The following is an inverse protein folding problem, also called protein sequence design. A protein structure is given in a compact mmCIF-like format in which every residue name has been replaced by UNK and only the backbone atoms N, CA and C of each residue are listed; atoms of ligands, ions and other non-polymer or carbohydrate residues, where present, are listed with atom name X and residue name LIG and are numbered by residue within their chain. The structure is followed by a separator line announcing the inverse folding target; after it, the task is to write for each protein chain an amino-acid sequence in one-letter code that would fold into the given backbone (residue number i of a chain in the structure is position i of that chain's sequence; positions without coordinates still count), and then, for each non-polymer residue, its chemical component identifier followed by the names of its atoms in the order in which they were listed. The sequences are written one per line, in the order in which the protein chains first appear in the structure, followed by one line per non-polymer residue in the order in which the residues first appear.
data_IF_827667636053
#
_entry.id   IF_827667636053
#
_cell.length_a   1.000
_cell.length_b   1.000
_cell.length_c   1.000
_cell.angle_alpha   90.00
_cell.angle_beta   90.00
_cell.angle_gamma   90.00
#
_symmetry.space_group_name_H-M   'P 1'
#
loop_
_entity.id
_entity.type
_entity.pdbx_description
1 polymer ?
#
# COMPACT_ATOMS: atom_id res chain seq x y z
N UNK A 1 0.47 14.28 25.42
CA UNK A 1 1.31 14.82 24.29
C UNK A 1 0.89 13.97 22.31
N UNK A 2 0.53 14.06 21.89
CA UNK A 2 0.34 13.75 20.76
C UNK A 2 1.38 13.51 19.90
N UNK A 3 1.87 12.10 19.82
CA UNK A 3 3.05 11.87 18.97
C UNK A 3 2.90 12.03 17.40
N UNK A 4 3.81 13.43 17.03
CA UNK A 4 3.17 13.74 15.93
C UNK A 4 4.33 13.50 14.49
N UNK A 5 4.48 12.76 13.61
CA UNK A 5 5.45 12.33 12.65
C UNK A 5 5.33 12.97 11.49
N UNK A 6 6.39 13.58 11.01
CA UNK A 6 6.68 14.34 9.41
C UNK A 6 6.24 12.96 8.18
N UNK A 7 5.66 13.14 6.85
CA UNK A 7 5.51 12.38 6.05
C UNK A 7 5.41 13.05 4.71
N UNK A 8 6.10 12.83 3.50
CA UNK A 8 5.40 12.90 2.34
C UNK A 8 4.63 12.49 1.64
N UNK A 9 4.27 12.97 0.74
CA UNK A 9 3.32 12.29 -0.20
C UNK A 9 3.46 12.96 -1.86
N UNK A 10 4.05 12.36 -2.61
CA UNK A 10 3.72 12.88 -4.18
C UNK A 10 2.41 12.81 -5.12
N UNK A 11 1.33 13.75 -5.24
CA UNK A 11 -0.39 13.61 -5.71
C UNK A 11 -0.24 14.45 -6.61
N UNK A 12 -1.12 14.29 -7.52
CA UNK A 12 -1.94 15.32 -8.79
C UNK A 12 -2.01 16.31 -8.23
N UNK A 13 -1.90 17.53 -8.81
CA UNK A 13 -2.21 18.96 -8.26
C UNK A 13 -3.26 19.62 -8.18
N UNK A 14 -4.32 18.57 -8.64
CA UNK A 14 -5.66 18.87 -8.23
C UNK A 14 -5.84 18.59 -7.05
N UNK A 15 -5.15 17.59 -5.81
CA UNK A 15 -5.18 17.59 -4.81
C UNK A 15 -5.16 19.00 -4.14
N UNK A 16 -4.38 20.11 -4.15
CA UNK A 16 -4.95 21.40 -3.91
C UNK A 16 -6.05 21.79 -3.66
N UNK A 17 -6.99 21.88 -5.11
CA UNK A 17 -8.48 22.29 -5.21
C UNK A 17 -9.35 21.45 -4.11
N UNK A 18 -8.70 19.61 -3.89
CA UNK A 18 -10.12 19.36 -3.26
C UNK A 18 -9.56 19.43 -1.66
N UNK A 19 -8.58 19.74 -0.99
CA UNK A 19 -7.89 20.32 0.26
C UNK A 19 -8.49 21.82 0.11
N UNK A 20 -8.33 22.80 -0.57
CA UNK A 20 -9.23 24.21 -0.19
C UNK A 20 -10.59 24.25 -0.55
N UNK A 21 -11.06 23.16 -1.08
CA UNK A 21 -12.81 23.53 -0.92
C UNK A 21 -13.23 23.06 0.14
N UNK A 22 -12.96 21.26 0.24
CA UNK A 22 -13.38 20.68 1.45
C UNK A 22 -12.63 20.04 2.38
N UNK A 23 -11.58 21.11 2.78
CA UNK A 23 -10.71 20.71 4.18
C UNK A 23 -10.23 19.50 3.76
N UNK A 24 -10.20 18.71 2.98
CA UNK A 24 -9.98 16.92 3.23
C UNK A 24 -10.27 16.32 1.89
N UNK A 25 -8.86 15.51 1.68
CA UNK A 25 -8.45 14.87 0.48
C UNK A 25 -8.92 13.31 0.57
N UNK A 26 -9.50 12.48 -0.58
CA UNK A 26 -9.65 10.68 -0.11
C UNK A 26 -9.44 10.41 -1.43
N UNK A 27 -9.03 9.20 -1.69
CA UNK A 27 -8.37 8.39 -2.66
C UNK A 27 -9.69 7.72 -3.25
N UNK A 28 -10.22 8.40 -4.57
CA UNK A 28 -11.67 8.04 -4.81
C UNK A 28 -11.17 6.36 -6.17
N UNK A 29 -12.02 5.54 -6.43
CA UNK A 29 -11.53 4.50 -6.86
C UNK A 29 -11.58 4.89 -8.80
N UNK A 30 -12.06 5.74 -9.13
CA UNK A 30 -11.36 6.49 -10.73
C UNK A 30 -10.59 6.90 -10.90
N UNK A 31 -9.60 7.07 -9.75
CA UNK A 31 -8.15 7.41 -10.24
C UNK A 31 -7.20 6.38 -10.38
N UNK A 32 -8.09 5.28 -9.40
CA UNK A 32 -7.03 4.10 -10.04
C UNK A 32 -7.46 3.40 -11.33
N UNK A 33 -8.47 3.67 -11.46
CA UNK A 33 -9.37 2.79 -12.64
C UNK A 33 -8.30 3.63 -13.89
N UNK A 34 -8.76 4.65 -13.78
CA UNK A 34 -7.90 5.61 -14.93
C UNK A 34 -6.53 6.11 -14.99
N UNK A 35 -5.95 5.32 -14.04
CA UNK A 35 -4.34 5.51 -14.15
C UNK A 35 -4.28 4.03 -14.82
N UNK A 36 -4.94 2.77 -14.28
CA UNK A 36 -4.56 1.63 -14.57
C UNK A 36 -5.01 1.27 -15.56
N UNK A 37 -6.06 1.65 -16.33
CA UNK A 37 -7.17 1.15 -17.48
C UNK A 37 -7.09 -0.38 -17.58
N UNK A 38 -6.85 -1.00 -18.39
CA UNK A 38 -7.58 -2.47 -18.75
C UNK A 38 -7.22 -3.64 -17.52
N UNK A 39 -6.01 -2.76 -16.64
CA UNK A 39 -5.31 -3.90 -15.92
C UNK A 39 -6.27 -3.12 -14.17
N UNK A 40 -6.83 -2.22 -14.31
CA UNK A 40 -7.42 -1.48 -12.90
C UNK A 40 -8.18 -3.19 -12.39
N UNK A 41 -8.94 -3.91 -12.64
CA UNK A 41 -9.60 -5.47 -12.08
C UNK A 41 -8.37 -5.94 -10.91
N UNK A 42 -7.16 -6.69 -11.63
CA UNK A 42 -6.08 -6.48 -10.82
C UNK A 42 -5.60 -5.69 -9.63
N UNK A 43 -5.89 -4.29 -9.54
CA UNK A 43 -5.17 -3.45 -8.72
C UNK A 43 -6.11 -4.14 -7.68
N UNK A 44 -7.49 -3.32 -7.92
CA UNK A 44 -8.62 -3.44 -7.08
C UNK A 44 -8.57 -4.96 -6.12
N UNK A 45 -8.30 -5.82 -6.75
CA UNK A 45 -8.67 -6.85 -5.48
C UNK A 45 -7.37 -6.73 -4.52
N UNK A 46 -6.19 -6.26 -4.70
CA UNK A 46 -5.21 -6.65 -4.01
C UNK A 46 -5.27 -4.80 -3.08
N UNK A 47 -6.19 -4.04 -3.76
CA UNK A 47 -6.59 -2.40 -2.53
C UNK A 47 -7.51 -3.39 -1.61
N UNK A 48 -8.75 -4.26 -2.27
CA UNK A 48 -9.56 -4.62 -1.73
C UNK A 48 -8.97 -5.47 -0.51
N UNK A 49 -8.07 -6.34 -0.48
CA UNK A 49 -7.95 -6.73 0.62
C UNK A 49 -7.06 -6.48 1.48
N UNK A 50 -5.94 -5.70 1.03
CA UNK A 50 -5.40 -3.98 2.18
C UNK A 50 -6.42 -3.38 2.61
N UNK A 51 -7.46 -3.05 1.72
CA UNK A 51 -8.74 -2.43 2.84
C UNK A 51 -9.22 -3.16 4.10
N UNK A 52 -9.32 -4.26 3.93
CA UNK A 52 -10.15 -5.33 5.03
C UNK A 52 -8.74 -5.57 6.06
N UNK A 53 -7.80 -5.63 5.81
CA UNK A 53 -6.63 -5.91 6.43
C UNK A 53 -6.21 -5.04 7.29
N UNK A 54 -5.97 -3.72 6.81
CA UNK A 54 -5.19 -2.09 7.01
C UNK A 54 -5.90 -2.08 7.68
N UNK A 55 -7.96 -1.87 7.74
CA UNK A 55 -9.21 -1.16 8.56
C UNK A 55 -8.79 -1.77 10.24
N UNK A 56 -7.87 -3.24 10.50
CA UNK A 56 -8.03 -3.57 11.63
C UNK A 56 -6.79 -2.88 12.54
N UNK A 57 -5.78 -2.34 12.12
CA UNK A 57 -5.00 -1.75 12.45
C UNK A 57 -5.51 -0.07 12.15
N UNK A 58 -5.96 0.69 11.73
CA UNK A 58 -6.40 1.56 11.84
C UNK A 58 -7.79 1.93 10.74
N UNK A 59 -8.81 2.12 11.54
CA UNK A 59 -10.22 2.33 11.22
C UNK A 59 -10.45 3.52 10.13
N UNK A 60 -10.53 3.35 9.12
CA UNK A 60 -10.69 4.14 7.51
C UNK A 60 -12.36 4.91 8.02
N UNK A 61 -12.32 6.09 8.06
CA UNK A 61 -13.65 6.68 7.83
C UNK A 61 -14.47 5.67 6.71
N UNK A 62 -15.91 5.89 7.03
CA UNK A 62 -17.01 5.07 6.27
C UNK A 62 -17.08 5.55 4.74
N UNK A 63 -16.76 6.54 4.06
CA UNK A 63 -16.03 6.99 2.65
C UNK A 63 -15.28 6.32 2.18
N UNK A 64 -14.14 5.99 2.70
CA UNK A 64 -12.90 6.06 2.66
C UNK A 64 -12.89 4.30 1.72
N UNK A 65 -12.26 4.19 0.93
CA UNK A 65 -12.05 2.50 0.97
C UNK A 65 -10.24 2.46 0.17
N UNK A 66 -9.99 3.81 0.04
CA UNK A 66 -8.32 3.55 -0.56
C UNK A 66 -7.42 4.32 -0.24
N UNK A 67 -6.25 4.10 0.28
CA UNK A 67 -4.86 4.39 1.08
C UNK A 67 -4.49 5.57 0.00
N UNK A 68 -3.82 6.62 0.84
CA UNK A 68 -2.58 7.39 0.21
C UNK A 68 -1.50 7.09 0.67
N UNK A 69 -0.60 6.47 0.34
CA UNK A 69 0.77 6.55 0.00
C UNK A 69 1.94 7.31 0.25
N UNK A 70 2.81 7.29 1.43
CA UNK A 70 3.44 8.38 2.00
C UNK A 70 4.66 7.48 1.94
N UNK A 71 6.04 8.42 1.75
CA UNK A 71 7.35 8.29 1.97
C UNK A 71 7.24 8.78 3.37
N UNK A 72 8.55 7.43 4.61
CA UNK A 72 8.69 8.15 5.93
C UNK A 72 9.77 9.02 6.01
N UNK A 73 10.50 9.28 5.19
CA UNK A 73 11.85 9.60 5.25
C UNK A 73 11.97 10.69 4.14
N UNK A 74 12.43 12.14 4.01
CA UNK A 74 12.78 12.99 3.59
C UNK A 74 13.69 12.68 2.12
N UNK A 75 14.23 11.61 2.38
CA UNK A 75 15.66 10.96 1.17
C UNK A 75 14.78 10.33 0.73
N UNK A 76 14.19 9.17 1.03
CA UNK A 76 12.87 8.29 0.76
C UNK A 76 11.95 8.74 -0.31
N UNK A 77 11.54 9.91 -0.32
CA UNK A 77 10.23 10.84 -1.13
C UNK A 77 10.21 10.47 -2.84
N UNK A 78 9.09 9.97 -3.03
CA UNK A 78 9.26 10.45 -4.76
C UNK A 78 9.25 11.84 -5.05
N UNK A 79 10.47 11.45 -5.91
CA UNK A 79 10.72 12.58 -6.63
C UNK A 79 9.68 13.74 -7.66
N UNK A 80 9.50 14.85 -7.72
CA UNK A 80 8.38 15.68 -7.84
C UNK A 80 8.71 15.51 -9.41
N UNK A 81 7.46 15.84 -10.03
CA UNK A 81 7.40 16.18 -11.83
C UNK A 81 6.35 17.04 -12.22
N UNK A 82 6.57 17.55 -12.76
CA UNK A 82 5.33 18.11 -13.95
C UNK A 82 3.82 17.62 -13.42
N UNK A 83 2.78 18.57 -12.93
CA UNK A 83 1.90 18.26 -12.89
C UNK A 83 1.17 17.62 -11.85
N UNK A 84 2.14 17.44 -11.21
CA UNK A 84 2.37 16.77 -9.48
C UNK A 84 2.69 17.97 -8.31
N UNK A 85 2.70 17.79 -7.15
CA UNK A 85 2.56 18.52 -5.76
C UNK A 85 3.36 17.02 -4.84
N UNK A 86 4.27 17.97 -4.42
CA UNK A 86 5.05 17.43 -3.30
C UNK A 86 4.43 18.01 -1.94
N UNK A 87 3.80 17.07 -0.95
CA UNK A 87 2.95 17.59 -0.06
C UNK A 87 3.55 17.02 1.49
N UNK A 88 4.19 17.71 2.12
CA UNK A 88 4.66 17.62 3.17
C UNK A 88 3.49 17.51 4.39
N UNK A 89 3.62 16.42 5.20
CA UNK A 89 2.38 16.10 6.29
C UNK A 89 2.66 15.74 7.93
N UNK A 90 2.11 16.57 8.59
CA UNK A 90 2.61 16.79 9.97
C UNK A 90 1.02 15.63 10.73
N UNK A 91 1.07 14.57 10.72
CA UNK A 91 -0.30 13.93 10.92
C UNK A 91 0.35 13.13 12.34
N UNK A 92 -0.37 12.68 13.14
CA UNK A 92 -0.40 11.91 14.29
C UNK A 92 0.05 10.52 14.25
N UNK A 93 0.73 9.90 14.58
CA UNK A 93 1.08 8.77 14.54
C UNK A 93 0.28 7.27 14.53
N UNK A 94 -0.58 7.48 15.12
CA UNK A 94 -1.87 6.60 15.57
C UNK A 94 -2.60 6.31 14.02
N UNK A 95 -2.64 7.54 13.00
CA UNK A 95 -3.17 7.46 12.07
C UNK A 95 -2.36 6.85 10.77
N UNK A 96 -1.27 6.66 10.98
CA UNK A 96 -0.42 5.95 10.00
C UNK A 96 -0.06 4.41 9.84
N UNK A 97 -0.54 4.31 8.89
CA UNK A 97 -0.07 2.48 8.98
C UNK A 97 1.08 2.22 8.22
N UNK A 98 2.18 1.79 8.70
CA UNK A 98 3.61 1.42 7.43
C UNK A 98 3.55 0.40 8.05
N UNK A 99 4.48 0.04 7.05
CA UNK A 99 4.98 -1.57 6.47
C UNK A 99 6.05 -1.45 5.66
N UNK A 100 6.57 -3.07 5.38
CA UNK A 100 7.66 -3.05 4.82
C UNK A 100 7.54 -3.14 3.36
N UNK A 101 8.07 -2.54 2.60
CA UNK A 101 8.47 -2.18 0.86
C UNK A 101 8.31 -3.47 0.36
N UNK A 102 9.34 -4.26 0.57
CA UNK A 102 9.35 -5.90 -0.21
C UNK A 102 7.84 -6.77 0.52
N UNK A 103 7.67 -6.64 1.48
CA UNK A 103 6.29 -7.26 1.49
C UNK A 103 5.44 -6.60 0.57
N UNK A 104 5.31 -5.39 0.59
CA UNK A 104 4.01 -5.04 -0.38
C UNK A 104 4.39 -4.91 -1.96
N UNK A 105 5.60 -5.07 -2.23
CA UNK A 105 5.83 -5.59 -3.65
C UNK A 105 5.75 -6.98 -4.05
N UNK A 106 5.40 -7.97 -2.45
CA UNK A 106 5.15 -9.16 -2.69
C UNK A 106 3.59 -9.03 -3.50
N UNK A 107 3.06 -8.63 -2.78
CA UNK A 107 1.48 -8.58 -2.43
C UNK A 107 0.95 -7.89 -3.77
N UNK A 108 1.16 -6.67 -4.22
CA UNK A 108 0.94 -6.11 -6.22
C UNK A 108 1.46 -7.01 -6.66
N UNK A 109 2.66 -7.85 -6.69
CA UNK A 109 2.96 -8.58 -7.91
C UNK A 109 2.56 -10.26 -7.84
N UNK A 110 1.80 -10.64 -6.83
CA UNK A 110 0.36 -12.18 -6.10
C UNK A 110 1.66 -12.63 -6.05
N UNK A 111 2.61 -12.13 -5.11
CA UNK A 111 4.10 -13.22 -4.57
C UNK A 111 3.41 -13.40 -3.02
N UNK A 112 4.05 -14.64 -2.95
CA UNK A 112 4.00 -15.09 -1.24
C UNK A 112 5.19 -14.43 -0.91
N UNK A 113 4.47 -14.36 0.83
CA UNK A 113 5.29 -13.67 2.01
C UNK A 113 5.97 -14.55 2.58
N UNK A 114 7.17 -15.13 2.43
CA UNK A 114 8.15 -16.23 3.27
C UNK A 114 7.64 -15.32 5.25
N UNK A 115 7.75 -16.30 5.44
CA UNK A 115 8.36 -16.51 7.35
C UNK A 115 9.34 -16.12 7.99
N UNK A 116 9.86 -17.21 7.13
CA UNK A 116 11.43 -17.45 7.40
C UNK A 116 12.01 -18.22 6.18
N UNK A 117 13.46 -18.64 6.19
CA UNK A 117 14.01 -19.06 5.27
C UNK A 117 14.00 -20.60 4.77
N UNK A 118 13.40 -21.07 6.02
CA UNK A 118 12.65 -22.76 5.54
C UNK A 118 11.03 -22.62 5.07
N UNK A 119 10.58 -22.12 5.38
CA UNK A 119 8.87 -21.62 4.37
C UNK A 119 9.42 -21.13 3.00
N UNK A 120 10.48 -20.34 2.77
CA UNK A 120 10.26 -19.77 1.57
C UNK A 120 11.00 -21.22 0.70
N UNK A 121 12.03 -21.74 1.55
CA UNK A 121 12.73 -23.26 0.99
C UNK A 121 11.37 -24.23 0.39
N UNK A 122 10.14 -24.25 0.99
CA UNK A 122 9.27 -25.27 1.13
C UNK A 122 8.42 -24.89 0.21
N UNK A 123 7.85 -23.30 0.21
CA UNK A 123 7.23 -22.68 -0.81
C UNK A 123 7.74 -22.90 -2.22
N UNK A 124 9.28 -22.65 -2.27
CA UNK A 124 9.43 -22.67 -3.73
C UNK A 124 9.67 -23.98 -4.18
N UNK A 125 9.99 -25.23 -3.56
CA UNK A 125 9.69 -26.32 -3.86
C UNK A 125 8.70 -27.17 -3.92
N UNK A 126 7.45 -26.36 -3.88
CA UNK A 126 6.24 -26.66 -4.18
C UNK A 126 6.00 -26.56 -5.59
N UNK A 127 6.20 -24.62 -5.51
CA UNK A 127 6.53 -24.54 -6.99
C UNK A 127 6.88 -24.98 -7.77
N UNK A 128 8.33 -25.50 -7.49
CA UNK A 128 8.99 -25.87 -8.78
C UNK A 128 8.22 -27.44 -8.97
N UNK A 129 7.83 -28.47 -7.86
CA UNK A 129 7.12 -29.75 -8.06
C UNK A 129 5.92 -29.37 -9.62
N UNK A 130 5.30 -28.41 -9.76
CA UNK A 130 4.26 -27.83 -10.84
C UNK A 130 4.77 -27.01 -11.91
N UNK A 131 6.26 -26.78 -11.92
CA UNK A 131 6.57 -25.96 -12.58
C UNK A 131 5.85 -24.73 -13.05
N UNK A 132 5.48 -23.57 -11.95
CA UNK A 132 5.26 -22.53 -12.32
C UNK A 132 5.66 -21.66 -11.28
N UNK A 133 5.63 -20.26 -11.06
CA UNK A 133 5.62 -19.21 -10.82
C UNK A 133 4.01 -18.90 -9.38
N UNK A 134 4.66 -18.02 -8.28
CA UNK A 134 3.32 -17.33 -8.11
C UNK A 134 2.63 -16.54 -8.36
N UNK A 135 2.83 -15.73 -9.57
CA UNK A 135 1.50 -14.99 -10.34
C UNK A 135 1.42 -16.08 -11.27
N UNK A 136 1.71 -16.98 -11.49
CA UNK A 136 0.77 -18.22 -12.88
C UNK A 136 0.17 -18.85 -11.65
N UNK A 137 0.38 -19.50 -10.48
CA UNK A 137 -0.60 -19.81 -9.45
C UNK A 137 -1.21 -19.18 -8.87
N UNK A 138 -1.58 -17.90 -8.84
CA UNK A 138 -2.51 -16.91 -8.57
C UNK A 138 -3.62 -16.44 -9.51
N UNK A 139 -3.13 -16.33 -10.53
CA UNK A 139 -3.64 -16.32 -11.84
C UNK A 139 -4.41 -16.77 -12.46
N UNK A 140 -4.14 -18.45 -12.21
CA UNK A 140 -4.89 -19.74 -13.09
C UNK A 140 -5.51 -20.30 -12.29
N UNK A 141 -7.42 -20.90 -12.57
CA UNK A 141 -7.82 -21.54 -11.81
C UNK A 141 -7.44 -22.66 -11.05
N UNK A 142 -5.91 -23.49 -12.16
CA UNK A 142 -5.77 -25.02 -11.66
C UNK A 142 -5.04 -25.03 -10.17
N UNK A 143 -4.78 -24.04 -9.87
CA UNK A 143 -3.70 -23.97 -8.46
C UNK A 143 -4.11 -23.11 -7.14
N UNK A 144 -6.42 -23.82 -6.94
CA UNK A 144 -6.62 -22.87 -5.72
C UNK A 144 -6.37 -22.86 -4.73
N UNK A 145 -5.34 -24.08 -3.87
CA UNK A 145 -4.54 -24.15 -2.83
C UNK A 145 -3.75 -23.53 -2.50
N UNK A 146 -2.92 -23.34 -3.86
CA UNK A 146 -1.20 -22.57 -3.86
C UNK A 146 -1.86 -21.05 -3.76
N UNK A 147 -2.77 -20.74 -4.19
CA UNK A 147 -3.32 -19.30 -4.42
C UNK A 147 -3.79 -19.03 -3.20
N UNK A 148 -4.30 -19.73 -2.35
CA UNK A 148 -4.79 -19.68 -0.84
C UNK A 148 -4.14 -19.80 -0.25
N UNK A 149 -2.83 -20.23 -0.12
CA UNK A 149 -1.82 -20.03 0.43
C UNK A 149 -0.96 -18.93 0.47
N UNK A 150 -0.75 -18.01 -0.72
CA UNK A 150 -0.65 -17.09 -1.49
C UNK A 150 -1.10 -15.71 -0.67
N UNK A 151 -2.49 -16.20 -0.81
CA UNK A 151 -2.99 -14.61 0.27
C UNK A 151 -3.23 -15.04 1.18
N UNK A 152 -2.91 -16.24 2.19
CA UNK A 152 -2.94 -16.40 3.28
C UNK A 152 -1.82 -15.69 3.93
N UNK A 153 -0.49 -15.71 2.92
CA UNK A 153 0.65 -14.74 4.05
C UNK A 153 0.39 -13.92 3.27
N UNK A 154 -0.27 -12.85 2.86
CA UNK A 154 -0.51 -11.40 2.92
C UNK A 154 -0.58 -10.94 4.33
N UNK A 155 -1.17 -11.70 5.46
CA UNK A 155 -1.88 -11.51 6.63
C UNK A 155 -0.41 -11.16 7.21
N UNK A 156 1.29 -11.86 6.82
CA UNK A 156 2.24 -11.58 7.51
C UNK A 156 2.65 -9.70 6.94
N UNK A 157 2.08 -9.12 5.92
CA UNK A 157 2.63 -7.84 6.02
C UNK A 157 2.15 -7.05 6.59
N UNK A 158 1.51 -7.01 7.90
CA UNK A 158 1.63 -5.98 8.99
C UNK A 158 2.83 -7.19 10.21
N UNK A 159 2.64 -7.78 10.07
CA UNK A 159 3.71 -8.79 11.25
C UNK A 159 5.23 -8.14 11.16
N UNK A 160 5.44 -7.31 12.45
CA UNK A 160 6.59 -6.65 12.41
C UNK A 160 8.40 -7.57 12.62
N UNK A 161 7.65 -8.66 13.20
CA UNK A 161 8.82 -9.85 13.60
C UNK A 161 9.37 -10.64 12.26
N UNK A 162 8.64 -10.28 11.08
CA UNK A 162 9.31 -11.08 9.87
C UNK A 162 9.89 -9.39 8.93
N UNK A 163 10.94 -9.49 8.43
CA UNK A 163 11.49 -8.14 7.25
C UNK A 163 12.28 -8.80 6.54
N UNK A 164 11.40 -8.44 5.26
CA UNK A 164 12.16 -8.60 3.88
C UNK A 164 13.32 -7.60 3.74
N UNK A 165 12.45 -6.09 4.05
CA UNK A 165 13.78 -4.77 3.91
C UNK A 165 13.90 -3.65 5.13
N UNK A 166 14.54 -3.57 5.12
CA UNK A 166 14.28 -2.52 5.97
C UNK A 166 13.74 -0.90 5.65
N UNK A 167 13.55 -1.29 4.17
CA UNK A 167 12.98 -0.01 3.32
C UNK A 167 11.32 0.03 3.95
N UNK A 168 10.95 1.06 4.80
CA UNK A 168 9.47 1.08 4.95
C UNK A 168 8.69 2.29 4.11
N UNK A 169 7.24 1.89 3.92
CA UNK A 169 5.91 3.02 3.46
C UNK A 169 5.10 3.14 4.24
N UNK A 170 4.65 4.27 4.10
CA UNK A 170 2.91 4.21 5.04
C UNK A 170 2.18 4.74 4.05
N UNK A 171 1.45 4.16 4.81
CA UNK A 171 -0.55 4.96 4.43
C UNK A 171 -1.28 5.70 5.33
N UNK A 172 -1.96 6.51 4.84
CA UNK A 172 -3.26 7.29 5.55
C UNK A 172 -4.10 6.47 4.78
N UNK A 173 -5.63 6.90 5.47
CA UNK A 173 -7.12 7.06 5.01
C UNK A 173 -7.18 8.50 4.14
N UNK A 174 -7.18 9.72 4.68
CA UNK A 174 -7.49 10.61 4.23
C UNK A 174 -6.18 11.68 4.51
N UNK A 175 -6.63 13.04 3.81
CA UNK A 175 -5.80 13.93 4.18
C UNK A 175 -6.42 14.88 4.48
N UNK A 176 -6.14 16.19 5.41
CA UNK A 176 -6.45 17.03 5.98
C UNK A 176 -5.96 18.38 6.01
N UNK A 177 -6.04 19.37 5.40
CA UNK A 177 -5.76 20.49 4.87
C UNK A 177 -4.77 21.39 6.46
N UNK A 178 -5.45 20.81 7.53
CA UNK A 178 -4.69 20.93 8.86
C UNK A 178 -3.59 20.08 9.27
N UNK A 179 -3.09 19.42 8.60
CA UNK A 179 -2.02 18.60 8.72
C UNK A 179 -1.31 18.72 7.37
N UNK A 180 -1.01 19.72 6.56
CA UNK A 180 -0.10 20.17 5.76
C UNK A 180 0.60 20.97 6.12
N UNK A 181 2.26 20.63 6.01
CA UNK A 181 3.12 21.71 6.49
C UNK A 181 3.44 23.31 5.70
N UNK A 182 3.75 21.97 4.12
CA UNK A 182 4.25 22.61 3.10
C UNK A 182 3.80 22.03 1.75
N UNK A 183 3.39 22.76 0.95
CA UNK A 183 3.23 22.21 -0.96
C UNK A 183 4.15 22.93 -1.68
N UNK A 184 5.14 21.21 -2.23
CA UNK A 184 5.98 22.13 -3.56
C UNK A 184 5.53 21.75 -4.50
N UNK A 185 5.36 22.57 -5.83
CA UNK A 185 4.98 21.93 -7.22
C UNK A 185 6.24 21.80 -8.02
#
# INVERSE_FOLDING_TARGET
MKNKVKVWTKQHENIVKDLETNERYIVKKEYIVNKMEEHAALYLDVYNWYHQAASKIVQPPEDVQYPIWVSLTEEGKIENSPGNVQLEILVEQARLITMDIDKWGRIVNYMYIPADAQDKKEHDTLLARYGIDDCTAYMKPFYPNIKRKIIKSWDRLFDESIILSKVRVGTLWELKKEWIVSITK
#
